data_IF_807713160138
#
_entry.id   IF_807713160138
#
_cell.length_a   1.000
_cell.length_b   1.000
_cell.length_c   1.000
_cell.angle_alpha   90.00
_cell.angle_beta   90.00
_cell.angle_gamma   90.00
#
_symmetry.space_group_name_H-M   'P 1'
#
loop_
_entity.id
_entity.type
_entity.pdbx_description
1 polymer ?
#
# COMPACT_ATOMS: atom_id res chain seq x y z
N UNK A 1 -4.13 10.92 -5.98
CA UNK A 1 -4.86 12.08 -6.56
C UNK A 1 -6.23 12.05 -6.34
N UNK A 2 -7.51 11.26 -6.84
CA UNK A 2 -8.80 11.32 -6.91
C UNK A 2 -9.61 11.05 -5.57
N UNK A 3 -8.92 10.47 -4.76
CA UNK A 3 -9.36 10.26 -3.09
C UNK A 3 -9.33 11.66 -2.57
N UNK A 4 -8.20 12.29 -2.22
CA UNK A 4 -8.02 13.59 -1.79
C UNK A 4 -8.52 14.84 -2.42
N UNK A 5 -9.10 14.36 -4.30
CA UNK A 5 -9.49 15.55 -4.82
C UNK A 5 -11.22 15.45 -4.96
N UNK A 6 -11.85 14.39 -4.49
CA UNK A 6 -12.90 14.47 -4.06
C UNK A 6 -13.49 14.54 -2.82
N UNK A 7 -12.71 13.88 -1.84
CA UNK A 7 -13.16 14.50 -0.46
C UNK A 7 -12.57 15.63 -0.40
N UNK A 8 -11.73 16.37 -0.50
CA UNK A 8 -11.36 17.86 0.24
C UNK A 8 -11.60 18.62 -0.85
N UNK A 9 -11.13 18.63 -2.05
CA UNK A 9 -10.90 19.73 -3.04
C UNK A 9 -11.99 20.33 -3.16
N UNK A 10 -12.90 19.23 -3.66
CA UNK A 10 -14.07 19.67 -4.79
C UNK A 10 -15.29 20.04 -3.80
N UNK A 11 -15.28 19.51 -2.85
CA UNK A 11 -16.42 20.13 -1.55
C UNK A 11 -16.03 21.62 -1.24
N UNK A 12 -14.21 21.60 -0.80
CA UNK A 12 -14.12 22.72 -0.30
C UNK A 12 -13.77 24.23 -1.40
N UNK A 13 -13.92 23.61 -2.44
CA UNK A 13 -12.87 24.80 -3.45
C UNK A 13 -14.56 25.01 -4.71
N UNK A 14 -15.41 24.12 -4.52
CA UNK A 14 -16.34 24.17 -6.16
C UNK A 14 -18.08 24.10 -5.64
N UNK A 15 -18.09 22.35 -5.32
CA UNK A 15 -19.09 22.29 -4.72
C UNK A 15 -20.50 22.12 -3.63
N UNK A 16 -19.89 23.03 -2.39
CA UNK A 16 -20.54 22.66 -1.27
C UNK A 16 -20.06 20.71 -0.66
N UNK A 17 -20.42 20.47 -0.01
CA UNK A 17 -20.71 19.44 0.52
C UNK A 17 -21.12 18.19 -0.67
N UNK A 18 -21.13 16.68 -0.21
CA UNK A 18 -21.54 16.17 -1.50
C UNK A 18 -22.76 15.42 -0.38
N UNK A 19 -23.86 14.98 -0.95
CA UNK A 19 -24.57 13.95 -0.24
C UNK A 19 -24.34 12.41 -0.27
N UNK A 20 -23.46 12.56 -0.51
CA UNK A 20 -22.52 10.93 -0.23
C UNK A 20 -21.45 10.83 0.11
N UNK A 21 -20.58 9.74 0.76
CA UNK A 21 -19.68 10.05 1.31
C UNK A 21 -18.53 9.58 0.58
N UNK A 22 -17.13 10.41 0.13
CA UNK A 22 -16.11 10.09 -0.71
C UNK A 22 -15.29 8.82 0.57
N UNK A 23 -15.47 7.65 0.30
CA UNK A 23 -14.03 6.56 0.83
C UNK A 23 -12.54 6.27 -0.18
N UNK A 24 -11.76 5.76 0.44
CA UNK A 24 -10.27 5.41 -0.12
C UNK A 24 -11.13 3.49 -0.16
N UNK A 25 -10.78 3.05 -1.20
CA UNK A 25 -10.51 1.44 -0.69
C UNK A 25 -10.38 0.84 0.45
N UNK A 26 -9.05 1.46 0.80
CA UNK A 26 -8.26 0.84 1.86
C UNK A 26 -9.01 1.19 3.23
N UNK A 27 -10.18 2.44 3.35
CA UNK A 27 -11.06 2.55 4.37
C UNK A 27 -12.07 1.31 4.38
N UNK A 28 -12.72 0.70 3.27
CA UNK A 28 -13.43 -0.45 2.97
C UNK A 28 -13.12 -1.40 3.03
N UNK A 29 -11.55 -1.80 2.86
CA UNK A 29 -11.03 -3.17 3.02
C UNK A 29 -10.79 -3.33 4.71
N UNK A 30 -10.46 -2.25 5.36
CA UNK A 30 -10.55 -1.98 6.74
C UNK A 30 -11.99 -2.35 7.06
N UNK A 31 -12.96 -1.76 6.72
CA UNK A 31 -14.14 -2.45 7.88
C UNK A 31 -14.61 -4.08 7.51
N UNK A 32 -14.32 -4.27 6.37
CA UNK A 32 -14.65 -5.43 5.64
C UNK A 32 -13.91 -6.75 6.55
N UNK A 33 -12.52 -6.41 6.67
CA UNK A 33 -11.77 -7.14 7.65
C UNK A 33 -12.45 -7.32 8.83
N UNK A 34 -12.66 -5.74 9.45
CA UNK A 34 -13.69 -5.86 10.80
C UNK A 34 -14.23 -6.23 11.22
N UNK A 35 -15.44 -6.63 10.05
CA UNK A 35 -16.86 -6.54 10.28
C UNK A 35 -16.41 -8.61 9.69
N UNK A 36 -15.60 -9.18 9.22
CA UNK A 36 -15.15 -10.53 9.06
C UNK A 36 -15.71 -10.78 8.17
N UNK A 37 -15.88 -10.24 6.97
CA UNK A 37 -16.77 -10.15 5.57
C UNK A 37 -15.58 -10.36 4.72
N UNK A 38 -14.02 -10.10 5.13
CA UNK A 38 -12.93 -10.30 4.26
C UNK A 38 -12.15 -11.22 5.39
N UNK A 39 -11.99 -12.47 5.51
CA UNK A 39 -11.30 -13.45 6.37
C UNK A 39 -9.86 -13.41 6.22
N UNK A 40 -8.89 -12.90 6.88
CA UNK A 40 -7.40 -12.95 6.53
C UNK A 40 -6.97 -13.71 7.24
N UNK A 41 -5.57 -14.31 6.52
CA UNK A 41 -4.57 -15.06 7.13
C UNK A 41 -2.98 -14.67 7.22
N UNK A 42 -2.91 -13.89 8.52
CA UNK A 42 -1.65 -13.17 8.32
C UNK A 42 -0.15 -14.06 7.97
N UNK A 43 -0.20 -15.33 8.16
CA UNK A 43 0.54 -16.50 7.91
C UNK A 43 1.34 -16.53 6.83
N UNK A 44 0.09 -16.61 5.66
CA UNK A 44 0.93 -16.08 4.40
C UNK A 44 1.07 -15.01 3.68
N UNK A 45 1.46 -14.19 4.43
CA UNK A 45 3.11 -13.09 4.69
C UNK A 45 4.03 -13.51 5.82
N UNK A 46 4.58 -14.15 5.81
CA UNK A 46 5.59 -13.97 6.90
C UNK A 46 6.57 -13.22 7.08
N UNK A 47 7.08 -13.22 5.71
CA UNK A 47 8.16 -11.99 5.25
C UNK A 47 7.71 -10.09 6.17
N UNK A 48 8.87 -9.73 6.65
CA UNK A 48 8.90 -8.50 7.09
C UNK A 48 8.34 -7.32 6.19
N UNK A 49 6.82 -6.67 6.49
CA UNK A 49 6.31 -5.68 5.73
C UNK A 49 6.58 -4.18 6.05
N UNK A 50 6.71 -3.26 5.44
CA UNK A 50 6.77 -2.21 5.75
C UNK A 50 5.65 -1.12 4.82
N UNK A 51 5.49 0.00 5.17
CA UNK A 51 4.68 0.67 4.48
C UNK A 51 5.11 2.53 3.98
N UNK A 52 5.03 2.39 3.07
CA UNK A 52 5.09 3.90 2.53
C UNK A 52 4.02 4.80 2.85
N UNK A 53 3.26 5.93 3.56
CA UNK A 53 2.85 6.89 3.88
C UNK A 53 2.85 7.53 2.73
N UNK A 54 2.01 7.50 1.59
CA UNK A 54 2.43 8.41 0.70
C UNK A 54 1.69 10.05 0.81
N UNK A 55 2.23 10.90 0.22
CA UNK A 55 1.54 12.14 0.59
C UNK A 55 0.56 13.04 -0.03
N UNK A 56 -0.17 12.13 -0.60
CA UNK A 56 -1.10 12.57 -1.27
C UNK A 56 -2.51 12.01 -0.69
N UNK A 57 -2.26 10.66 0.10
CA UNK A 57 -3.04 9.91 0.52
C UNK A 57 -3.19 10.45 3.01
N UNK A 58 -2.05 10.35 2.97
CA UNK A 58 -1.38 10.73 3.81
C UNK A 58 -2.13 12.06 4.76
N UNK A 59 -0.55 12.99 3.85
CA UNK A 59 -0.88 14.54 4.54
C UNK A 59 -2.15 15.04 4.04
N UNK A 60 -2.58 14.68 2.66
CA UNK A 60 -3.56 15.89 1.81
C UNK A 60 -4.72 15.11 2.02
N UNK A 61 -4.61 13.95 2.00
CA UNK A 61 -6.17 12.98 2.30
C UNK A 61 -6.30 12.72 4.03
N UNK A 62 -5.56 12.33 4.89
CA UNK A 62 -6.14 12.17 6.19
C UNK A 62 -6.23 10.57 6.37
N UNK A 63 -5.33 9.32 5.46
CA UNK A 63 -5.64 8.40 5.61
C UNK A 63 -4.52 7.64 5.75
N UNK A 64 -4.49 7.45 7.28
CA UNK A 64 -3.38 7.46 8.57
C UNK A 64 -3.45 5.99 8.84
N UNK A 65 -4.38 6.07 9.87
CA UNK A 65 -4.58 4.74 10.58
C UNK A 65 -4.91 3.77 9.90
N UNK A 66 -5.80 3.90 8.81
CA UNK A 66 -6.44 3.06 8.15
C UNK A 66 -5.62 2.12 7.16
N UNK A 67 -4.90 2.70 6.49
CA UNK A 67 -3.74 1.41 5.98
C UNK A 67 -2.81 0.33 6.93
N UNK A 68 -3.05 0.88 8.43
CA UNK A 68 -2.03 0.33 9.50
C UNK A 68 -2.39 -0.77 9.91
N UNK A 69 -4.22 -0.45 9.78
CA UNK A 69 -5.20 -1.52 10.51
C UNK A 69 -4.88 -2.57 9.70
N UNK A 70 -5.44 -2.10 8.19
CA UNK A 70 -5.23 -3.52 7.26
C UNK A 70 -3.68 -4.07 7.37
N UNK A 71 -2.82 -3.49 7.26
CA UNK A 71 -1.68 -4.16 7.88
C UNK A 71 -1.38 -4.97 8.40
N UNK A 72 -1.63 -4.41 10.20
CA UNK A 72 -1.11 -5.26 10.81
C UNK A 72 -2.51 -6.22 11.11
N UNK A 73 -3.77 -6.84 10.14
CA UNK A 73 -4.60 -8.21 10.46
C UNK A 73 -3.99 -9.01 9.47
N UNK A 74 -3.57 -8.30 8.09
CA UNK A 74 -2.73 -9.14 7.05
C UNK A 74 -1.12 -9.61 6.94
N UNK A 75 -0.60 -9.16 7.68
CA UNK A 75 0.96 -9.76 7.69
C UNK A 75 1.64 -10.39 9.27
N UNK A 76 2.13 -11.08 9.14
CA UNK A 76 2.31 -11.44 10.09
C UNK A 76 3.26 -10.40 10.90
N UNK A 77 4.46 -9.67 10.10
CA UNK A 77 5.45 -8.49 10.75
C UNK A 77 5.00 -7.61 10.01
N UNK A 78 4.41 -6.57 10.30
CA UNK A 78 4.50 -4.80 10.34
C UNK A 78 5.83 -4.13 10.61
N UNK A 79 5.95 -3.51 10.16
CA UNK A 79 7.32 -2.78 10.43
C UNK A 79 7.25 -1.31 9.63
N UNK A 80 7.20 0.23 10.76
CA UNK A 80 6.77 1.29 10.35
C UNK A 80 8.63 1.65 10.15
N UNK A 81 8.17 2.78 9.19
CA UNK A 81 9.21 3.83 8.58
C UNK A 81 9.09 4.96 9.70
N UNK A 82 10.48 5.24 9.52
CA UNK A 82 10.40 6.54 10.60
C UNK A 82 11.43 7.46 10.03
N UNK A 83 11.09 8.89 9.81
CA UNK A 83 9.59 9.61 10.22
C UNK A 83 8.51 8.81 9.22
N UNK A 84 7.06 8.58 9.92
CA UNK A 84 6.18 7.74 9.56
C UNK A 84 5.02 8.85 9.22
N UNK A 85 3.37 8.53 9.41
CA UNK A 85 2.51 9.37 8.63
C UNK A 85 2.70 10.83 8.16
N UNK A 86 1.93 12.03 8.84
CA UNK A 86 2.15 13.23 8.39
C UNK A 86 3.52 13.67 8.20
N UNK A 87 4.82 12.85 9.25
CA UNK A 87 5.99 13.57 8.96
C UNK A 87 6.81 12.59 7.94
N UNK A 88 6.11 11.80 7.00
CA UNK A 88 6.23 10.74 6.53
C UNK A 88 7.40 11.23 5.22
N UNK A 89 8.73 10.54 4.83
CA UNK A 89 9.75 11.17 3.69
C UNK A 89 9.26 11.02 2.80
N UNK A 90 8.95 12.23 1.16
CA UNK A 90 8.66 12.15 0.86
C UNK A 90 8.92 10.80 -0.97
N UNK A 91 8.82 10.05 -1.32
CA UNK A 91 9.97 9.53 -2.31
C UNK A 91 10.32 10.08 -3.47
N UNK A 92 10.23 11.11 -3.81
CA UNK A 92 10.32 12.06 -4.65
C UNK A 92 10.09 11.70 -6.32
N UNK A 93 8.90 10.95 -6.56
CA UNK A 93 7.98 10.90 -8.04
C UNK A 93 6.89 11.81 -8.04
N UNK A 94 6.45 12.35 -6.54
CA UNK A 94 5.27 13.61 -6.77
C UNK A 94 5.35 14.83 -7.99
N UNK A 95 3.80 14.96 -8.32
CA UNK A 95 3.89 15.90 -9.08
C UNK A 95 4.25 15.54 -10.68
N UNK A 96 3.81 14.42 -10.70
CA UNK A 96 3.70 13.96 -11.93
C UNK A 96 5.52 13.84 -12.96
N UNK A 97 6.59 14.18 -11.84
CA UNK A 97 7.68 13.79 -12.14
C UNK A 97 8.43 12.21 -12.46
N UNK A 98 7.84 11.45 -11.87
CA UNK A 98 8.09 10.37 -11.93
C UNK A 98 8.00 9.80 -13.75
N UNK A 99 6.91 10.45 -14.44
CA UNK A 99 6.66 9.99 -16.12
C UNK A 99 7.00 11.17 -17.16
N UNK A 100 8.59 11.71 -16.05
CA UNK A 100 9.47 12.65 -17.14
C UNK A 100 11.13 12.18 -16.82
N UNK A 101 11.32 11.75 -17.86
CA UNK A 101 12.40 10.69 -18.04
C UNK A 101 14.11 11.35 -17.51
N UNK A 102 13.48 12.79 -18.19
CA UNK A 102 14.77 13.84 -17.83
C UNK A 102 14.91 14.36 -16.51
N UNK A 103 14.05 14.06 -15.87
CA UNK A 103 14.26 14.13 -14.24
C UNK A 103 14.65 12.67 -13.54
N UNK A 104 15.09 11.56 -13.70
CA UNK A 104 15.45 10.36 -13.53
C UNK A 104 16.09 10.96 -12.34
N UNK A 105 17.43 11.25 -12.76
CA UNK A 105 19.00 11.43 -11.64
C UNK A 105 18.14 12.52 -10.48
N UNK A 106 17.84 13.05 -11.03
CA UNK A 106 17.64 14.46 -9.76
C UNK A 106 16.56 13.88 -9.09
N UNK A 107 15.21 13.00 -9.22
CA UNK A 107 14.35 12.05 -8.44
C UNK A 107 15.11 11.27 -7.84
N UNK A 108 15.81 10.45 -8.05
CA UNK A 108 16.25 9.54 -7.78
C UNK A 108 17.55 10.00 -6.62
N UNK A 109 18.52 10.92 -6.56
CA UNK A 109 19.18 11.34 -5.98
C UNK A 109 17.82 12.27 -4.80
N UNK A 110 16.91 12.53 -4.93
CA UNK A 110 15.95 13.27 -3.54
C UNK A 110 15.53 11.87 -3.23
N UNK A 111 15.49 10.59 -3.87
CA UNK A 111 14.41 9.65 -2.96
C UNK A 111 15.71 8.94 -1.77
N UNK A 112 17.24 9.13 -2.33
CA UNK A 112 17.99 8.77 -0.86
C UNK A 112 17.46 8.85 0.75
N UNK A 113 16.82 9.80 1.19
CA UNK A 113 17.01 9.45 2.36
C UNK A 113 15.33 8.27 2.89
N UNK A 114 14.44 8.32 1.98
CA UNK A 114 13.26 7.18 1.02
C UNK A 114 14.18 5.84 1.41
N UNK A 115 15.83 5.61 0.23
CA UNK A 115 16.26 4.41 0.37
C UNK A 115 16.43 3.85 1.73
N UNK A 116 16.81 5.07 2.85
CA UNK A 116 17.70 4.74 4.05
C UNK A 116 16.29 4.06 4.87
N UNK A 117 15.33 4.92 4.61
CA UNK A 117 14.17 4.29 5.49
C UNK A 117 13.74 3.21 5.65
N UNK A 118 13.50 2.85 4.22
CA UNK A 118 13.47 1.04 3.59
C UNK A 118 14.34 0.45 4.49
N UNK A 119 15.97 0.97 4.19
CA UNK A 119 17.00 -0.23 4.81
C UNK A 119 16.74 -0.51 6.24
N UNK A 120 16.70 0.67 7.08
CA UNK A 120 16.34 0.58 8.21
C UNK A 120 15.41 0.08 9.18
N UNK A 121 13.87 -0.28 8.15
CA UNK A 121 13.12 -1.41 8.68
C UNK A 121 13.47 -2.45 8.92
N UNK A 122 14.81 -2.68 8.03
CA UNK A 122 14.77 -4.30 7.77
C UNK A 122 13.98 -5.34 6.89
N UNK A 123 12.90 -4.61 6.64
CA UNK A 123 11.40 -5.26 6.22
C UNK A 123 12.04 -5.70 4.16
N UNK A 124 11.32 -7.04 4.08
CA UNK A 124 11.39 -7.14 2.43
C UNK A 124 10.43 -6.98 1.38
N UNK A 125 9.31 -6.50 2.56
CA UNK A 125 8.19 -5.96 1.50
C UNK A 125 8.04 -4.67 2.09
N UNK A 126 8.06 -4.37 0.77
CA UNK A 126 7.61 -2.12 1.02
C UNK A 126 6.27 -2.22 0.16
N UNK A 127 5.34 -1.65 1.18
CA UNK A 127 3.73 -1.52 0.45
C UNK A 127 3.48 0.06 0.49
N UNK A 128 3.33 0.21 -0.96
CA UNK A 128 2.82 1.66 -0.86
C UNK A 128 1.07 1.98 -1.46
N UNK A 129 0.70 2.68 -1.56
CA UNK A 129 -1.01 2.94 -1.84
C UNK A 129 -0.65 3.78 -3.09
N UNK A 130 -0.26 4.84 -3.32
CA UNK A 130 0.17 5.36 -4.48
C UNK A 130 0.99 4.46 -5.73
N UNK A 131 0.54 4.19 -6.82
CA UNK A 131 1.36 3.91 -7.95
C UNK A 131 2.25 4.90 -8.13
N UNK A 132 2.33 6.33 -8.35
CA UNK A 132 3.59 7.14 -8.59
C UNK A 132 4.71 6.96 -7.20
N UNK A 133 4.12 6.64 -6.16
CA UNK A 133 5.31 5.71 -5.18
C UNK A 133 5.73 4.75 -5.38
N UNK A 134 4.91 3.69 -5.86
CA UNK A 134 5.39 2.04 -6.11
C UNK A 134 6.29 2.07 -7.30
N UNK A 135 6.03 3.41 -8.51
CA UNK A 135 7.25 3.18 -9.16
C UNK A 135 8.51 3.79 -9.19
N UNK A 136 8.47 5.23 -8.49
CA UNK A 136 9.45 6.08 -8.11
C UNK A 136 10.09 4.77 -6.54
N UNK A 137 9.62 4.00 -6.27
CA UNK A 137 9.92 3.30 -5.20
C UNK A 137 11.24 2.45 -5.94
N UNK A 138 10.46 1.92 -6.59
CA UNK A 138 10.78 1.07 -7.68
C UNK A 138 12.46 1.61 -8.27
N UNK A 139 12.43 2.23 -8.79
CA UNK A 139 13.51 2.75 -9.57
C UNK A 139 14.62 3.47 -8.17
N UNK A 140 14.80 3.62 -6.77
CA UNK A 140 14.80 3.77 -5.52
C UNK A 140 15.76 2.32 -5.22
N UNK A 141 14.84 1.54 -5.62
CA UNK A 141 15.36 0.03 -4.95
C UNK A 141 16.59 -0.38 -6.09
N UNK A 142 15.76 -0.36 -7.09
CA UNK A 142 17.18 -0.92 -8.09
C UNK A 142 18.28 -0.13 -8.12
N UNK A 143 18.30 1.43 -7.89
CA UNK A 143 19.57 2.43 -8.16
C UNK A 143 20.17 2.01 -6.36
N UNK A 144 19.43 1.85 -5.56
CA UNK A 144 20.21 1.87 -4.06
C UNK A 144 20.47 0.28 -3.58
N UNK A 145 19.87 -0.51 -4.66
CA UNK A 145 20.25 -1.60 -4.35
C UNK A 145 19.23 -2.72 -2.72
N UNK A 146 18.15 -2.08 -3.31
CA UNK A 146 17.89 -2.64 -1.48
C UNK A 146 16.92 -3.71 -1.75
N UNK A 147 16.94 -4.40 -2.35
CA UNK A 147 16.80 -5.91 -2.78
C UNK A 147 15.64 -6.42 -2.06
N UNK A 148 14.26 -5.32 -1.96
CA UNK A 148 12.97 -5.67 -1.33
C UNK A 148 11.58 -5.45 -2.62
N UNK A 149 10.74 -6.20 -2.40
CA UNK A 149 9.98 -6.46 -2.99
C UNK A 149 8.81 -5.19 -2.65
N UNK A 150 8.41 -5.05 -4.18
CA UNK A 150 7.32 -3.33 -4.11
C UNK A 150 6.29 -3.97 -3.84
N UNK A 151 4.57 -3.74 -3.40
CA UNK A 151 3.53 -4.18 -3.64
C UNK A 151 2.38 -3.16 -3.32
N UNK A 152 1.05 -3.27 -3.65
CA UNK A 152 0.29 -2.41 -3.37
C UNK A 152 -0.77 -2.94 -1.81
N UNK A 153 -1.53 -2.42 -1.15
CA UNK A 153 -1.66 -3.40 -0.07
C UNK A 153 -2.96 -3.80 -0.83
N UNK A 154 -3.62 -3.53 -1.81
CA UNK A 154 -4.79 -4.92 -2.09
C UNK A 154 -4.24 -6.14 -2.66
N UNK A 155 -2.69 -6.43 -2.69
CA UNK A 155 -2.16 -7.58 -3.25
C UNK A 155 -1.90 -8.13 -1.65
N UNK A 156 -1.46 -7.73 -0.92
CA UNK A 156 -1.43 -8.04 0.51
C UNK A 156 -2.65 -8.72 0.74
N UNK A 157 -3.47 -8.11 0.88
CA UNK A 157 -4.92 -8.48 1.27
C UNK A 157 -5.68 -9.98 0.00
N UNK A 158 -5.61 -9.76 -0.43
CA UNK A 158 -5.70 -10.74 -1.57
C UNK A 158 -4.94 -12.01 -1.31
N UNK A 159 -3.72 -11.67 -0.96
CA UNK A 159 -2.61 -13.07 -0.35
C UNK A 159 -3.29 -13.42 0.90
N UNK A 160 -3.42 -12.68 1.41
CA UNK A 160 -4.09 -13.10 3.04
C UNK A 160 -5.51 -13.86 2.98
N UNK A 161 -6.24 -13.03 2.41
CA UNK A 161 -7.75 -13.30 2.35
C UNK A 161 -7.88 -15.06 1.94
N UNK A 162 -8.75 -15.71 2.98
CA UNK A 162 -9.01 -16.94 2.88
C UNK A 162 -10.34 -17.11 1.73
N UNK A 163 -10.33 -17.07 0.52
CA UNK A 163 -11.25 -17.23 -0.55
C UNK A 163 -12.54 -18.32 0.01
N UNK A 164 -13.83 -18.03 -0.17
CA UNK A 164 -14.55 -19.60 -0.10
C UNK A 164 -14.26 -20.80 -1.09
N UNK A 165 -14.38 -21.38 -0.63
CA UNK A 165 -14.49 -22.75 -2.12
C UNK A 165 -14.99 -21.84 -3.42
N UNK A 166 -14.05 -22.17 -4.43
CA UNK A 166 -14.58 -21.91 -5.76
C UNK A 166 -16.25 -22.28 -6.30
N UNK A 167 -16.59 -20.83 -6.52
CA UNK A 167 -18.34 -21.15 -7.32
C UNK A 167 -18.34 -22.38 -8.22
N UNK A 168 -19.95 -23.00 -7.66
CA UNK A 168 -19.78 -24.27 -8.47
C UNK A 168 -19.65 -23.88 -10.22
N UNK A 169 -18.81 -25.03 -10.75
CA UNK A 169 -18.70 -24.80 -12.06
C UNK A 169 -17.25 -24.24 -12.54
N UNK A 170 -16.64 -23.00 -11.66
CA UNK A 170 -15.38 -22.62 -11.78
C UNK A 170 -14.25 -23.27 -11.22
N UNK A 171 -13.10 -23.18 -11.78
CA UNK A 171 -12.01 -24.16 -11.13
C UNK A 171 -11.29 -22.34 -10.59
N UNK A 172 -11.00 -22.71 -9.62
CA UNK A 172 -10.10 -21.63 -8.70
C UNK A 172 -8.63 -21.66 -8.91
N UNK A 173 -8.16 -21.04 -10.38
CA UNK A 173 -6.70 -21.27 -10.57
C UNK A 173 -6.22 -19.81 -9.29
N UNK A 174 -5.85 -20.07 -8.50
CA UNK A 174 -4.99 -19.23 -7.43
C UNK A 174 -3.58 -18.50 -8.19
N UNK A 175 -4.14 -17.37 -8.47
CA UNK A 175 -3.10 -16.22 -9.62
C UNK A 175 -1.95 -16.41 -8.57
N UNK A 176 -1.52 -17.27 -7.46
CA UNK A 176 -0.19 -17.11 -7.59
C UNK A 176 -0.19 -18.67 -6.65
N UNK A 177 -0.06 -19.85 -7.29
CA UNK A 177 0.48 -20.58 -7.40
C UNK A 177 2.29 -20.63 -6.96
N UNK A 178 2.54 -20.67 -5.87
CA UNK A 178 3.76 -20.31 -5.15
C UNK A 178 3.56 -20.59 -3.71
N UNK A 179 4.19 -21.36 -2.99
CA UNK A 179 4.36 -21.75 -1.60
C UNK A 179 2.88 -21.84 -0.99
N UNK A 180 2.25 -22.70 -0.54
CA UNK A 180 2.05 -23.42 0.67
C UNK A 180 1.06 -22.78 1.30
N UNK A 181 -0.20 -22.17 0.78
CA UNK A 181 -1.37 -22.14 1.63
C UNK A 181 -1.69 -23.96 1.90
N UNK A 182 -1.66 -24.15 3.08
CA UNK A 182 -2.12 -25.58 3.54
C UNK A 182 -3.64 -25.49 4.30
N UNK A 183 -4.53 -26.18 3.17
CA UNK A 183 -5.53 -26.39 3.06
C UNK A 183 -5.89 -27.15 4.61
N UNK A 184 -6.16 -25.98 5.89
CA UNK A 184 -6.77 -26.99 6.85
C UNK A 184 -8.12 -27.36 6.60
N UNK A 185 -8.07 -29.29 6.49
CA UNK A 185 -8.86 -29.62 6.40
C UNK A 185 -10.00 -30.29 7.46
N UNK A 186 -10.82 -29.44 7.56
CA UNK A 186 -12.41 -29.96 8.94
C UNK A 186 -13.39 -31.12 7.31
#
# INVERSE_FOLDING_TARGET
HAYASYRWDVPNWFAGQFDFKVRSLIEVLGDYIREGKIKVDPTAIPEGVTYHDSCNLARNGGLIEEPRYVLKNVAQDFREMTPNKDEAICCGGGGGLVALAEYAERRIAAGKPKADQIKQTGAKVVVAACENCRLQIGDINEHYNLNVKITAITDLVVRAMRLPKPLPGHEAEYLFEGEGAAIARE
#
